data_IF_223646103195
#
_entry.id   IF_223646103195
#
_cell.length_a   1.000
_cell.length_b   1.000
_cell.length_c   1.000
_cell.angle_alpha   90.00
_cell.angle_beta   90.00
_cell.angle_gamma   90.00
#
_symmetry.space_group_name_H-M   'P 1'
#
loop_
_entity.id
_entity.type
_entity.pdbx_description
1 polymer ?
#
# COMPACT_ATOMS: atom_id res chain seq x y z
N UNK A 1 8.84 -19.12 -3.07
CA UNK A 1 10.50 -18.63 -3.15
C UNK A 1 10.10 -18.37 -4.69
N UNK A 2 11.11 -17.28 -5.03
CA UNK A 2 11.08 -17.14 -6.50
C UNK A 2 11.84 -18.09 -6.84
N UNK A 3 11.49 -18.43 -8.14
CA UNK A 3 11.89 -19.31 -8.72
C UNK A 3 13.56 -19.38 -9.78
N UNK A 4 13.69 -20.36 -9.96
CA UNK A 4 15.18 -19.95 -11.02
C UNK A 4 15.22 -18.99 -11.86
N UNK A 5 14.22 -18.24 -12.04
CA UNK A 5 14.54 -17.06 -12.88
C UNK A 5 14.10 -15.88 -12.11
N UNK A 6 14.20 -16.02 -10.52
CA UNK A 6 13.92 -14.70 -10.23
C UNK A 6 12.25 -14.41 -9.73
N UNK A 7 11.45 -14.55 -10.46
CA UNK A 7 9.98 -14.19 -10.52
C UNK A 7 9.41 -14.70 -9.24
N UNK A 8 8.52 -13.81 -8.79
CA UNK A 8 7.78 -14.34 -7.54
C UNK A 8 7.05 -15.38 -7.49
N UNK A 9 6.10 -16.08 -6.70
CA UNK A 9 5.67 -17.27 -7.00
C UNK A 9 4.17 -16.90 -6.19
N UNK A 10 4.31 -16.36 -4.82
CA UNK A 10 3.22 -16.12 -4.64
C UNK A 10 2.89 -14.56 -3.89
N UNK A 11 1.97 -13.82 -4.03
CA UNK A 11 1.66 -12.41 -3.95
C UNK A 11 0.45 -12.43 -3.41
N UNK A 12 0.58 -11.03 -2.15
CA UNK A 12 -0.64 -11.33 -1.24
C UNK A 12 -0.75 -9.33 -1.17
N UNK A 13 -1.98 -8.82 -1.36
CA UNK A 13 -2.72 -7.84 -1.85
C UNK A 13 -3.08 -7.43 -0.24
N UNK A 14 -2.92 -7.13 0.78
CA UNK A 14 -3.85 -6.52 2.00
C UNK A 14 -4.47 -4.60 1.51
N UNK A 15 -5.73 -4.77 1.44
CA UNK A 15 -6.86 -3.85 0.98
C UNK A 15 -6.96 -4.66 -0.49
N UNK A 16 -7.34 -6.01 -0.66
CA UNK A 16 -8.11 -6.95 -1.63
C UNK A 16 -8.43 -6.34 -2.62
N UNK A 17 -9.24 -4.70 -2.53
CA UNK A 17 -10.70 -4.24 -3.02
C UNK A 17 -9.97 -2.96 -3.56
N UNK A 18 -8.71 -2.34 -3.27
CA UNK A 18 -8.21 -1.86 -3.67
C UNK A 18 -8.01 -1.49 -5.55
N UNK A 19 -8.11 -0.14 -6.11
CA UNK A 19 -8.60 0.00 -7.13
C UNK A 19 -6.35 -0.21 -7.98
N UNK A 20 -5.83 0.50 -7.11
CA UNK A 20 -4.61 0.08 -7.54
C UNK A 20 -3.42 -0.65 -6.86
N UNK A 21 -4.31 -1.51 -5.78
CA UNK A 21 -3.68 -2.83 -5.82
C UNK A 21 -4.00 -3.44 -6.37
N UNK A 22 -5.59 -4.06 -6.83
CA UNK A 22 -5.47 -4.47 -7.80
C UNK A 22 -4.64 -4.73 -9.52
N UNK A 23 -4.81 -3.22 -9.54
CA UNK A 23 -3.83 -3.24 -10.80
C UNK A 23 -2.40 -3.24 -10.84
N UNK A 24 -1.66 -3.21 -9.31
CA UNK A 24 -0.46 -4.09 -9.44
C UNK A 24 -0.31 -5.22 -9.51
N UNK A 25 -1.35 -5.96 -9.23
CA UNK A 25 -1.40 -7.78 -8.94
C UNK A 25 -1.51 -7.76 -10.66
N UNK A 26 -2.57 -7.32 -11.47
CA UNK A 26 -2.38 -7.46 -13.18
C UNK A 26 -1.23 -7.25 -13.49
N UNK A 27 -0.35 -6.75 -13.18
CA UNK A 27 0.94 -5.98 -13.30
C UNK A 27 2.05 -7.19 -13.08
N UNK A 28 1.99 -7.44 -11.90
CA UNK A 28 2.32 -8.58 -11.10
C UNK A 28 2.88 -9.90 -11.86
N UNK A 29 1.22 -10.19 -12.04
CA UNK A 29 1.05 -11.69 -12.20
C UNK A 29 1.36 -12.15 -13.72
N UNK A 30 2.60 -13.20 -13.69
CA UNK A 30 3.39 -13.19 -15.08
C UNK A 30 3.79 -15.28 -14.78
N UNK A 31 4.10 -15.40 -15.85
CA UNK A 31 3.99 -16.71 -15.84
C UNK A 31 5.46 -17.22 -15.00
N UNK A 32 4.85 -18.15 -13.91
CA UNK A 32 5.26 -18.65 -13.01
C UNK A 32 5.25 -17.95 -11.55
N UNK A 33 3.97 -17.32 -11.68
CA UNK A 33 3.08 -16.80 -10.25
C UNK A 33 2.56 -18.14 -10.24
N UNK A 34 2.41 -18.82 -8.83
CA UNK A 34 1.37 -19.84 -8.40
C UNK A 34 0.03 -19.53 -7.70
N UNK A 35 0.53 -18.31 -6.59
CA UNK A 35 -0.78 -17.93 -5.64
C UNK A 35 -0.70 -16.19 -5.84
N UNK A 36 -1.92 -15.73 -5.90
CA UNK A 36 -2.53 -14.60 -5.56
C UNK A 36 -3.76 -14.73 -4.66
N UNK A 37 -3.08 -13.84 -3.17
CA UNK A 37 -4.24 -13.91 -1.87
C UNK A 37 -5.06 -12.53 -1.84
N UNK A 38 -5.95 -11.97 -1.94
CA UNK A 38 -6.45 -11.08 -1.51
C UNK A 38 -6.94 -10.77 -0.11
N UNK A 39 -6.53 -9.86 0.90
CA UNK A 39 -6.72 -10.10 2.31
C UNK A 39 -7.98 -8.72 2.50
N UNK A 40 -8.77 -8.68 2.65
CA UNK A 40 -9.76 -7.52 2.84
C UNK A 40 -11.08 -7.82 3.79
N UNK A 41 -11.87 -6.99 4.41
CA UNK A 41 -12.87 -6.82 5.03
C UNK A 41 -14.15 -7.67 4.30
N UNK A 42 -14.66 -6.98 3.28
CA UNK A 42 -15.64 -7.61 2.45
C UNK A 42 -15.07 -8.21 2.03
N UNK A 43 -15.88 -9.41 1.77
CA UNK A 43 -15.77 -10.70 1.52
C UNK A 43 -16.70 -10.54 -0.09
N UNK A 44 -17.80 -10.24 -0.04
CA UNK A 44 -18.65 -10.32 -1.38
C UNK A 44 -18.29 -9.71 -2.56
N UNK A 45 -17.05 -8.34 -2.36
CA UNK A 45 -16.01 -7.41 -2.58
C UNK A 45 -14.89 -8.59 -3.34
N UNK A 46 -14.64 -8.80 -2.53
CA UNK A 46 -13.55 -9.81 -2.69
C UNK A 46 -13.21 -10.92 -3.60
N UNK A 47 -14.90 -11.81 -3.58
CA UNK A 47 -15.26 -12.69 -4.40
C UNK A 47 -14.96 -12.21 -5.54
N UNK A 48 -15.76 -11.39 -5.92
CA UNK A 48 -15.86 -10.80 -7.24
C UNK A 48 -14.78 -10.53 -8.03
N UNK A 49 -13.32 -10.05 -6.96
CA UNK A 49 -12.19 -9.77 -7.36
C UNK A 49 -11.20 -11.05 -7.88
N UNK A 50 -11.80 -12.17 -7.05
CA UNK A 50 -11.04 -13.26 -7.15
C UNK A 50 -11.78 -14.56 -8.51
N UNK A 51 -12.75 -14.27 -8.46
CA UNK A 51 -13.68 -14.66 -9.80
C UNK A 51 -12.76 -13.70 -11.26
N UNK A 52 -12.42 -12.29 -11.08
CA UNK A 52 -11.76 -11.79 -12.53
C UNK A 52 -10.71 -12.20 -12.64
N UNK A 53 -9.98 -12.59 -11.47
CA UNK A 53 -8.40 -12.72 -11.29
C UNK A 53 -8.50 -14.01 -12.22
N UNK A 54 -9.10 -15.01 -11.50
CA UNK A 54 -9.17 -16.50 -12.28
C UNK A 54 -9.50 -17.00 -13.46
N UNK A 55 -10.70 -15.82 -13.72
CA UNK A 55 -10.86 -15.98 -15.04
C UNK A 55 -10.03 -15.48 -16.30
N UNK A 56 -9.27 -14.53 -16.20
CA UNK A 56 -8.48 -13.60 -17.01
C UNK A 56 -7.03 -14.85 -16.48
N UNK A 57 -6.21 -15.37 -15.53
CA UNK A 57 -5.31 -15.84 -15.31
C UNK A 57 -5.76 -17.36 -15.00
N UNK A 58 -6.11 -18.49 -15.75
CA UNK A 58 -6.76 -19.86 -14.94
C UNK A 58 -5.41 -20.50 -14.47
N UNK A 59 -4.85 -20.46 -14.68
CA UNK A 59 -3.25 -21.85 -13.97
C UNK A 59 -2.92 -20.86 -13.04
N UNK A 60 -3.85 -19.98 -12.25
CA UNK A 60 -3.39 -18.90 -11.16
C UNK A 60 -4.39 -19.51 -10.10
N UNK A 61 -3.41 -19.86 -9.10
CA UNK A 61 -4.73 -20.22 -7.83
C UNK A 61 -5.10 -18.84 -6.75
N UNK A 62 -5.95 -18.17 -6.95
CA UNK A 62 -6.67 -17.44 -5.94
C UNK A 62 -7.55 -17.30 -4.81
N UNK A 63 -6.65 -16.56 -3.75
CA UNK A 63 -6.93 -16.83 -2.65
C UNK A 63 -7.84 -15.62 -1.99
N UNK A 64 -8.85 -16.19 -1.25
CA UNK A 64 -9.25 -14.53 -0.30
C UNK A 64 -9.66 -15.29 1.32
N UNK A 65 -8.24 -13.86 1.93
CA UNK A 65 -8.68 -14.23 3.35
C UNK A 65 -9.39 -13.05 4.12
N UNK A 66 -10.21 -13.11 5.04
CA UNK A 66 -10.67 -11.75 5.57
C UNK A 66 -9.89 -11.55 7.22
N UNK A 67 -10.03 -10.10 6.93
CA UNK A 67 -9.42 -9.40 7.34
C UNK A 67 -10.05 -7.86 7.59
N UNK A 68 -9.82 -7.79 8.94
CA UNK A 68 -9.95 -6.02 9.33
C UNK A 68 -9.24 -5.10 9.76
N UNK A 69 -9.00 -4.07 9.02
CA UNK A 69 -7.67 -3.56 9.47
C UNK A 69 -7.69 -2.51 10.37
N UNK A 70 -8.69 -2.12 10.85
CA UNK A 70 -8.86 -1.80 12.54
C UNK A 70 -8.93 -2.87 13.66
N UNK A 71 -8.78 -3.81 13.64
CA UNK A 71 -8.50 -4.92 14.55
C UNK A 71 -7.15 -4.69 14.48
N UNK A 72 -5.91 -4.30 14.95
CA UNK A 72 -4.45 -4.44 14.95
C UNK A 72 -3.70 -5.77 15.41
N UNK A 73 -4.61 -6.43 16.36
CA UNK A 73 -4.18 -7.60 16.90
C UNK A 73 -4.50 -9.03 15.83
N UNK A 74 -5.46 -8.64 15.20
CA UNK A 74 -5.55 -9.87 14.19
C UNK A 74 -4.89 -9.94 13.02
N UNK A 75 -3.98 -8.42 13.01
CA UNK A 75 -2.84 -8.58 11.58
C UNK A 75 -1.85 -9.54 11.82
N UNK A 76 -1.39 -9.88 13.36
CA UNK A 76 -0.25 -11.26 13.11
C UNK A 76 -1.07 -12.63 13.00
N UNK A 77 -2.09 -12.88 13.44
CA UNK A 77 -2.81 -13.76 13.02
C UNK A 77 -2.71 -14.37 11.32
N UNK A 78 -3.55 -13.26 10.42
CA UNK A 78 -3.46 -12.99 9.17
C UNK A 78 -2.42 -13.08 8.21
N UNK A 79 -1.35 -13.11 8.90
CA UNK A 79 -0.15 -13.33 8.12
C UNK A 79 0.02 -14.72 8.41
N UNK A 80 0.05 -15.23 9.47
CA UNK A 80 0.12 -16.65 9.47
C UNK A 80 -0.47 -17.59 8.42
N UNK A 81 -1.99 -16.91 8.65
CA UNK A 81 -2.79 -17.84 7.70
C UNK A 81 -2.63 -17.66 5.98
N UNK A 82 -2.36 -16.38 6.00
CA UNK A 82 -1.80 -16.70 4.78
C UNK A 82 -0.17 -17.68 4.51
N UNK A 83 0.40 -17.28 5.03
CA UNK A 83 1.58 -18.33 5.03
C UNK A 83 0.93 -19.85 5.39
N UNK A 84 0.05 -20.23 5.65
CA UNK A 84 -0.46 -21.59 5.86
C UNK A 84 -0.80 -21.96 4.76
N UNK A 85 -1.58 -20.89 3.44
CA UNK A 85 -2.25 -21.22 2.42
C UNK A 85 -1.32 -21.52 1.64
N UNK A 86 -0.49 -20.21 1.30
CA UNK A 86 0.08 -20.73 0.01
C UNK A 86 2.13 -20.66 0.55
N UNK A 87 2.38 -21.07 1.75
CA UNK A 87 4.03 -21.10 1.96
C UNK A 87 4.45 -19.75 2.07
N UNK A 88 5.89 -19.37 1.99
CA UNK A 88 6.72 -18.62 1.54
C UNK A 88 5.70 -17.51 0.78
N UNK A 89 5.77 -16.09 1.30
CA UNK A 89 5.70 -14.79 0.61
C UNK A 89 6.50 -14.02 -0.29
N UNK A 90 6.28 -13.94 -1.13
CA UNK A 90 7.56 -13.37 -2.35
C UNK A 90 7.33 -11.96 -2.57
N UNK A 91 5.93 -11.29 -2.31
CA UNK A 91 5.73 -10.01 -2.40
C UNK A 91 4.02 -9.70 -1.06
N UNK A 92 4.64 -8.95 -0.78
CA UNK A 92 3.16 -8.00 -0.27
C UNK A 92 2.68 -6.84 -0.55
N UNK A 93 1.85 -6.52 -1.23
CA UNK A 93 1.15 -5.28 -1.52
C UNK A 93 0.16 -4.67 -0.71
N UNK A 94 0.66 -3.71 -0.28
CA UNK A 94 0.05 -3.04 1.42
C UNK A 94 -1.06 -1.69 1.24
N UNK A 95 -2.35 -2.16 0.24
CA UNK A 95 -2.99 -1.41 -0.39
C UNK A 95 -4.46 -0.75 0.44
N UNK A 96 -4.40 -1.53 1.73
CA UNK A 96 -5.46 -0.85 2.57
C UNK A 96 -4.82 0.73 3.20
N UNK A 97 -6.02 1.17 3.18
CA UNK A 97 -6.60 2.40 3.48
C UNK A 97 -7.97 3.27 3.52
N UNK A 98 -8.12 4.37 4.06
CA UNK A 98 -9.08 5.19 4.42
C UNK A 98 -8.94 6.75 4.26
N UNK A 99 -9.98 7.41 3.33
CA UNK A 99 -9.84 8.82 3.52
C UNK A 99 -11.23 9.01 3.98
N UNK A 100 -11.53 10.13 4.92
CA UNK A 100 -12.72 10.85 5.22
C UNK A 100 -12.71 12.35 4.52
N UNK A 101 -13.66 12.60 4.10
CA UNK A 101 -14.22 13.94 3.73
C UNK A 101 -15.06 14.43 4.56
N UNK A 102 -15.41 15.82 4.43
CA UNK A 102 -16.32 16.46 5.02
C UNK A 102 -16.33 15.92 6.78
N UNK A 103 -15.99 15.62 6.98
CA UNK A 103 -15.57 15.23 8.41
C UNK A 103 -15.78 16.19 9.59
N UNK A 104 -16.17 16.66 10.56
CA UNK A 104 -15.60 18.03 11.62
C UNK A 104 -15.20 17.86 12.91
N UNK A 105 -14.01 17.37 12.76
CA UNK A 105 -13.19 16.53 13.87
C UNK A 105 -13.01 17.95 15.00
N UNK A 106 -13.45 19.33 14.93
CA UNK A 106 -13.87 19.63 16.44
C UNK A 106 -15.50 19.58 16.76
N UNK A 107 -16.22 18.61 16.03
CA UNK A 107 -17.55 18.19 16.69
C UNK A 107 -17.29 16.98 17.04
N UNK A 108 -16.41 16.26 16.16
CA UNK A 108 -16.37 14.33 16.71
C UNK A 108 -15.17 14.06 16.73
N UNK A 109 -14.17 14.36 17.77
CA UNK A 109 -12.73 13.89 17.46
C UNK A 109 -12.22 12.49 17.37
N UNK A 110 -13.33 11.77 17.94
CA UNK A 110 -13.08 10.19 17.90
C UNK A 110 -13.45 10.05 16.01
N UNK A 111 -13.89 10.42 15.46
CA UNK A 111 -14.05 10.14 14.08
C UNK A 111 -12.77 9.68 13.52
N UNK A 112 -11.00 10.45 13.96
CA UNK A 112 -10.18 10.25 13.32
C UNK A 112 -9.54 8.63 13.78
N UNK A 113 -10.42 8.12 15.14
CA UNK A 113 -9.18 7.02 15.37
C UNK A 113 -9.30 5.77 14.04
N UNK A 114 -10.55 5.02 13.38
CA UNK A 114 -10.23 4.32 12.75
C UNK A 114 -9.66 4.45 11.44
N UNK A 115 -9.32 5.73 10.71
CA UNK A 115 -8.16 6.28 10.06
C UNK A 115 -7.04 6.39 10.67
N UNK A 116 -6.72 6.41 11.39
CA UNK A 116 -5.21 6.46 12.30
C UNK A 116 -5.10 5.11 12.26
N UNK A 117 -5.87 3.92 12.70
CA UNK A 117 -5.52 2.36 13.41
C UNK A 117 -5.85 1.82 12.44
N UNK A 118 -6.65 2.30 10.37
CA UNK A 118 -6.41 1.48 9.12
C UNK A 118 -4.89 1.82 8.73
N UNK A 119 -4.87 3.13 8.68
CA UNK A 119 -4.18 3.29 7.85
C UNK A 119 -2.40 3.49 8.48
N UNK A 120 -2.29 4.11 9.56
CA UNK A 120 -0.90 3.96 10.66
C UNK A 120 -0.86 2.93 11.86
N UNK A 121 -1.24 2.85 12.37
CA UNK A 121 -1.33 1.67 13.29
C UNK A 121 -1.64 0.31 13.18
N UNK A 122 -2.61 -0.60 12.34
CA UNK A 122 -2.66 -1.20 11.51
C UNK A 122 -1.25 -1.78 10.69
N UNK A 123 -1.21 -0.57 10.20
CA UNK A 123 -0.51 -0.78 9.05
C UNK A 123 0.99 -1.31 9.62
N UNK A 124 1.26 -0.26 10.56
CA UNK A 124 2.82 -0.96 11.11
C UNK A 124 2.61 -2.71 11.99
N UNK A 125 1.61 -3.11 12.54
CA UNK A 125 1.58 -3.83 13.19
C UNK A 125 1.74 -5.09 11.72
N UNK A 126 1.13 -4.77 10.96
CA UNK A 126 0.67 -5.59 9.46
C UNK A 126 2.55 -5.63 8.81
N UNK A 127 3.12 -4.71 8.83
CA UNK A 127 4.75 -4.39 8.42
C UNK A 127 5.49 -5.35 9.28
N UNK A 128 5.40 -5.50 10.86
CA UNK A 128 6.42 -6.11 11.57
C UNK A 128 5.78 -7.59 11.17
N UNK A 129 4.66 -7.59 11.29
CA UNK A 129 4.18 -9.39 10.95
C UNK A 129 4.76 -9.88 10.00
N UNK A 130 4.33 -9.53 8.41
CA UNK A 130 5.30 -9.22 7.51
C UNK A 130 6.87 -9.82 6.86
N UNK A 131 7.54 -8.80 8.14
CA UNK A 131 8.71 -8.67 8.29
C UNK A 131 9.23 -9.66 8.49
N UNK A 132 8.78 -10.24 10.12
CA UNK A 132 8.83 -11.82 10.79
C UNK A 132 9.10 -12.84 9.97
N UNK A 133 7.85 -12.88 9.03
CA UNK A 133 7.51 -14.01 8.46
C UNK A 133 8.50 -13.90 7.26
N UNK A 134 8.99 -13.07 6.36
CA UNK A 134 9.63 -12.73 5.07
C UNK A 134 11.31 -12.95 5.96
N UNK A 135 11.63 -12.48 7.25
CA UNK A 135 13.00 -12.67 7.57
C UNK A 135 12.65 -14.36 7.90
N UNK A 136 12.08 -14.80 8.34
CA UNK A 136 12.47 -16.29 8.71
C UNK A 136 12.60 -17.21 7.25
N UNK A 137 11.52 -16.81 6.16
CA UNK A 137 12.18 -17.04 4.68
C UNK A 137 13.53 -16.69 3.91
N UNK A 138 14.26 -15.60 4.75
CA UNK A 138 15.50 -15.10 4.21
C UNK A 138 15.35 -13.73 3.22
N UNK A 139 13.62 -13.72 2.39
CA UNK A 139 13.92 -13.04 1.28
C UNK A 139 12.47 -12.53 1.52
N UNK A 140 12.09 -11.58 0.64
CA UNK A 140 10.30 -10.92 0.37
C UNK A 140 10.80 -9.61 -0.03
N UNK A 141 9.49 -9.33 -0.19
CA UNK A 141 9.50 -7.67 -0.38
C UNK A 141 8.17 -7.10 -0.30
N UNK A 142 7.76 -6.09 0.64
CA UNK A 142 7.07 -5.27 0.75
C UNK A 142 6.87 -4.16 -0.26
N UNK A 143 5.53 -3.73 -0.40
CA UNK A 143 5.08 -2.85 -1.40
C UNK A 143 3.88 -1.88 -0.60
N UNK A 144 4.38 -0.75 -0.37
CA UNK A 144 3.46 -0.07 0.67
C UNK A 144 3.29 1.00 -0.16
N UNK A 145 1.76 1.10 0.08
CA UNK A 145 0.83 2.29 -1.08
C UNK A 145 1.08 4.09 0.08
N UNK A 146 2.30 4.54 -0.15
CA UNK A 146 2.05 6.18 0.81
C UNK A 146 1.13 6.69 0.12
N UNK A 147 1.62 7.74 0.19
CA UNK A 147 1.15 9.31 -0.66
C UNK A 147 2.06 10.66 -0.58
N UNK A 148 2.20 11.50 -1.71
CA UNK A 148 2.52 12.60 -1.46
C UNK A 148 1.67 13.36 -0.39
N UNK A 149 0.57 13.30 0.17
CA UNK A 149 0.44 13.81 1.27
C UNK A 149 0.62 13.83 2.46
N UNK A 150 1.71 12.55 2.87
CA UNK A 150 2.22 12.58 3.81
C UNK A 150 3.88 13.65 3.74
N UNK A 151 4.19 13.60 2.90
CA UNK A 151 5.25 14.51 2.59
C UNK A 151 5.15 15.97 3.17
N UNK A 152 4.16 16.64 3.12
CA UNK A 152 3.81 17.82 3.60
C UNK A 152 2.20 17.66 4.14
N UNK A 153 2.20 17.87 5.23
CA UNK A 153 0.52 17.78 5.88
C UNK A 153 -0.07 18.91 5.60
N UNK A 154 -1.35 19.02 4.61
CA UNK A 154 -1.94 20.37 4.28
C UNK A 154 -3.11 20.50 5.29
N UNK A 155 -3.71 21.27 5.81
CA UNK A 155 -5.42 21.67 6.22
C UNK A 155 -6.03 20.95 5.56
N UNK A 156 -7.03 20.60 4.65
CA UNK A 156 -7.43 20.24 3.82
C UNK A 156 -7.89 18.72 4.22
N UNK A 157 -6.62 18.23 4.91
CA UNK A 157 -6.68 16.86 5.11
C UNK A 157 -5.89 15.97 5.96
N UNK A 158 -5.75 17.04 7.48
CA UNK A 158 -4.48 16.99 8.84
C UNK A 158 -4.34 15.33 8.63
N UNK A 159 -5.96 14.71 9.10
CA UNK A 159 -5.54 13.07 9.69
C UNK A 159 -5.14 11.94 8.60
N UNK A 160 -5.90 12.47 7.86
CA UNK A 160 -4.89 11.51 6.58
C UNK A 160 -3.46 11.77 5.75
N UNK A 161 -2.94 13.17 6.11
CA UNK A 161 -1.56 13.49 5.65
C UNK A 161 -1.23 12.82 6.62
N UNK A 162 -1.15 13.47 8.01
CA UNK A 162 -0.80 12.73 9.64
C UNK A 162 -0.11 10.99 9.71
N UNK A 163 -1.51 10.58 9.22
CA UNK A 163 -1.38 9.03 9.17
C UNK A 163 -0.18 8.48 7.81
N UNK A 164 -0.63 9.15 6.86
CA UNK A 164 0.50 8.93 5.52
C UNK A 164 1.55 9.62 5.83
N UNK A 165 2.45 10.50 6.27
CA UNK A 165 3.71 10.88 7.08
C UNK A 165 4.35 9.93 8.13
N UNK A 166 3.31 9.56 9.00
CA UNK A 166 3.96 8.54 9.81
C UNK A 166 4.58 6.92 9.50
N UNK A 167 3.13 6.26 8.71
CA UNK A 167 3.53 4.77 8.03
C UNK A 167 4.73 5.33 6.83
N UNK A 168 4.79 6.21 6.26
CA UNK A 168 5.92 6.78 5.27
C UNK A 168 7.36 6.41 6.13
N UNK A 169 7.00 7.59 7.13
CA UNK A 169 8.52 7.43 8.01
C UNK A 169 9.09 6.17 8.54
N UNK A 170 7.86 5.57 9.36
CA UNK A 170 8.12 4.13 9.74
C UNK A 170 8.30 3.21 8.83
N UNK A 171 7.42 2.87 7.08
CA UNK A 171 8.42 1.64 5.96
C UNK A 171 9.81 2.27 5.77
N UNK A 172 10.23 3.32 5.82
CA UNK A 172 11.83 3.97 5.36
C UNK A 172 12.51 3.31 6.89
N UNK A 173 12.07 3.38 7.88
CA UNK A 173 13.11 2.79 8.85
C UNK A 173 12.98 1.64 8.96
N UNK A 174 11.99 0.79 8.93
CA UNK A 174 11.76 -0.55 8.34
C UNK A 174 12.87 -1.06 7.67
N UNK A 175 12.60 -0.54 6.36
CA UNK A 175 13.82 -1.09 5.27
C UNK A 175 15.33 -1.17 5.86
N UNK A 176 15.40 -0.14 6.89
CA UNK A 176 17.13 0.52 6.96
C UNK A 176 17.20 -1.10 7.56
N UNK A 177 16.37 -1.52 9.00
CA UNK A 177 16.29 -2.49 9.80
C UNK A 177 16.58 -3.68 9.47
N UNK A 178 15.58 -3.78 7.93
CA UNK A 178 15.91 -5.48 7.42
C UNK A 178 17.05 -5.24 6.59
N UNK A 179 18.06 -4.46 6.44
CA UNK A 179 19.43 -4.57 5.72
C UNK A 179 19.91 -5.95 6.33
N UNK A 180 20.60 -6.83 5.18
CA UNK A 180 21.08 -7.84 5.22
C UNK A 180 19.81 -9.26 5.62
N UNK A 181 18.75 -8.96 5.55
CA UNK A 181 17.53 -10.23 5.84
C UNK A 181 17.31 -10.71 4.67
N UNK A 182 18.04 -10.26 3.66
CA UNK A 182 16.68 -10.60 2.26
C UNK A 182 15.49 -9.93 1.94
N UNK A 183 15.52 -8.81 2.98
CA UNK A 183 14.04 -8.55 2.93
C UNK A 183 14.06 -7.08 2.94
N UNK A 184 12.92 -6.84 1.58
CA UNK A 184 12.85 -4.91 1.11
C UNK A 184 11.92 -4.56 1.42
N UNK A 185 11.35 -2.91 1.61
CA UNK A 185 10.45 -2.26 0.92
C UNK A 185 10.61 -1.43 -0.22
N UNK A 186 9.66 -1.06 -0.44
CA UNK A 186 9.13 -0.19 -1.65
C UNK A 186 8.17 0.16 -1.43
N UNK A 187 8.79 1.65 -0.86
CA UNK A 187 7.16 2.93 -1.12
C UNK A 187 7.33 3.55 -1.78
N UNK A 188 5.66 3.36 -2.36
CA UNK A 188 5.16 4.27 -3.56
C UNK A 188 4.50 5.60 -2.86
N UNK A 189 4.55 6.53 -3.58
CA UNK A 189 4.46 8.00 -3.37
C UNK A 189 3.08 8.63 -4.33
N UNK A 190 2.52 8.17 -4.39
CA UNK A 190 1.55 8.60 -5.74
C UNK A 190 0.85 10.27 -5.37
N UNK A 191 0.64 10.92 -6.60
CA UNK A 191 -0.03 12.03 -5.99
C UNK A 191 -1.70 11.68 -5.74
N UNK A 192 -2.67 12.64 -6.64
CA UNK A 192 -3.76 12.41 -6.70
C UNK A 192 -4.26 11.32 -7.64
N UNK A 193 -4.55 10.23 -6.95
CA UNK A 193 -5.23 8.38 -8.22
C UNK A 193 -7.19 8.82 -8.27
N UNK A 194 -7.03 8.61 -9.76
CA UNK A 194 -8.47 8.62 -9.89
C UNK A 194 -8.88 7.32 -9.91
N UNK A 195 -9.89 7.32 -8.79
CA UNK A 195 -10.17 5.76 -7.96
C UNK A 195 -11.56 5.73 -7.14
N UNK A 196 -12.03 5.14 -6.92
CA UNK A 196 -13.81 5.12 -6.20
C UNK A 196 -13.20 5.87 -4.80
N UNK A 197 -11.96 6.02 -3.94
CA UNK A 197 -11.92 6.67 -3.07
C UNK A 197 -11.80 8.30 -3.32
N UNK A 198 -11.26 8.66 -4.56
CA UNK A 198 -10.70 9.89 -4.58
C UNK A 198 -12.07 10.94 -5.63
N UNK A 199 -13.45 9.52 -5.77
CA UNK A 199 -14.38 10.14 -6.60
C UNK A 199 -15.16 11.12 -6.10
N UNK A 200 -15.91 12.45 -6.71
CA UNK A 200 -16.33 13.51 -6.37
C UNK A 200 -15.24 14.56 -5.57
N UNK A 201 -14.03 14.32 -5.64
CA UNK A 201 -12.89 15.35 -5.38
C UNK A 201 -12.91 15.61 -6.86
N UNK A 202 -12.08 17.08 -6.49
CA UNK A 202 -11.64 18.06 -7.55
C UNK A 202 -10.04 17.55 -8.31
N UNK A 203 -9.85 17.33 -9.37
CA UNK A 203 -8.69 16.64 -9.75
C UNK A 203 -7.44 17.72 -9.38
N UNK A 204 -6.55 17.11 -8.45
CA UNK A 204 -5.25 17.87 -8.38
C UNK A 204 -4.35 17.75 -9.34
N UNK A 205 -3.54 18.81 -9.62
CA UNK A 205 -2.26 18.95 -10.54
C UNK A 205 -1.50 17.75 -10.54
N UNK A 206 -1.29 16.99 -11.86
CA UNK A 206 -0.44 16.06 -12.07
C UNK A 206 -1.28 14.83 -11.04
N UNK A 207 -2.81 14.51 -11.45
CA UNK A 207 -3.65 13.38 -11.53
C UNK A 207 -3.08 12.14 -12.35
N UNK A 208 -3.36 11.20 -11.52
CA UNK A 208 -2.96 9.53 -12.42
C UNK A 208 -3.49 8.93 -12.49
N UNK A 209 -3.69 7.38 -13.07
CA UNK A 209 -4.93 6.98 -12.31
C UNK A 209 -3.82 5.55 -12.25
N UNK A 210 -4.90 4.41 -11.65
CA UNK A 210 -4.26 3.24 -10.85
C UNK A 210 -3.08 2.33 -11.84
N UNK A 211 -3.44 2.47 -13.24
CA UNK A 211 -2.76 1.71 -14.31
C UNK A 211 -1.23 2.21 -14.15
N UNK A 212 -1.17 3.27 -14.03
CA UNK A 212 0.01 4.33 -14.47
C UNK A 212 0.90 3.69 -12.65
N UNK A 213 -0.20 4.10 -12.15
CA UNK A 213 0.87 3.44 -10.51
C UNK A 213 1.27 2.43 -10.41
N UNK A 214 0.66 1.34 -10.86
CA UNK A 214 1.01 -0.34 -11.16
C UNK A 214 2.48 -0.18 -12.02
N UNK A 215 2.12 -0.10 -13.02
CA UNK A 215 3.20 -0.13 -13.97
C UNK A 215 4.42 0.52 -13.54
N UNK A 216 4.39 2.14 -12.64
CA UNK A 216 5.80 2.76 -12.18
C UNK A 216 6.18 1.52 -10.63
N UNK A 217 5.36 0.36 -10.13
CA UNK A 217 5.28 -0.49 -9.35
C UNK A 217 6.00 -1.51 -9.87
N UNK A 218 5.73 -1.97 -11.22
CA UNK A 218 6.45 -3.32 -12.19
C UNK A 218 7.68 -2.54 -12.00
N UNK A 219 8.65 -1.78 -12.75
CA UNK A 219 9.18 -1.33 -12.93
C UNK A 219 10.49 -1.52 -11.97
N UNK A 220 9.75 -0.92 -10.76
CA UNK A 220 10.30 -0.77 -9.69
C UNK A 220 10.57 -2.26 -8.65
N UNK A 221 10.12 -2.89 -8.52
CA UNK A 221 9.99 -4.08 -7.95
C UNK A 221 11.28 -4.94 -7.90
N UNK A 222 11.61 -4.99 -9.16
CA UNK A 222 13.27 -5.48 -8.83
C UNK A 222 14.32 -4.91 -8.96
N UNK A 223 14.57 -3.93 -8.79
CA UNK A 223 14.82 -2.68 -8.21
C UNK A 223 15.62 -2.83 -7.48
N UNK A 224 16.67 -1.69 -6.25
CA UNK A 224 16.83 -1.98 -5.17
C UNK A 224 16.43 -0.52 -4.49
N UNK A 225 15.30 0.26 -5.22
CA UNK A 225 14.57 1.68 -4.92
C UNK A 225 13.83 0.92 -3.75
N UNK A 226 14.27 2.15 -2.76
CA UNK A 226 13.23 2.07 -1.39
C UNK A 226 11.94 3.28 -1.70
N UNK A 227 11.57 3.90 -2.47
CA UNK A 227 10.92 5.13 -2.66
C UNK A 227 10.74 5.24 -4.23
N UNK A 228 9.63 5.35 -4.25
CA UNK A 228 9.14 5.86 -6.25
C UNK A 228 7.84 6.92 -5.70
N UNK A 229 7.97 7.86 -6.91
CA UNK A 229 6.81 8.73 -7.03
C UNK A 229 6.59 8.79 -8.07
N UNK A 230 5.06 8.56 -7.77
CA UNK A 230 4.12 8.43 -9.41
C UNK A 230 3.11 9.70 -9.41
N UNK A 231 3.08 10.83 -10.43
CA UNK A 231 3.77 10.81 -11.20
C UNK A 231 5.63 11.33 -10.95
N UNK A 232 6.38 10.40 -11.29
CA UNK A 232 8.09 11.21 -10.78
C UNK A 232 8.42 12.60 -10.62
N UNK A 233 7.75 13.56 -11.07
CA UNK A 233 7.84 14.96 -11.17
C UNK A 233 7.62 15.39 -10.16
N UNK A 234 6.48 14.66 -9.26
CA UNK A 234 6.33 15.18 -7.96
C UNK A 234 7.38 15.24 -6.93
N UNK A 235 8.32 14.64 -7.09
CA UNK A 235 9.67 14.26 -6.29
C UNK A 235 10.58 15.44 -6.05
N UNK A 236 10.24 16.40 -7.58
CA UNK A 236 11.43 17.71 -7.60
C UNK A 236 10.31 18.33 -6.71
N UNK A 237 8.94 18.58 -7.36
CA UNK A 237 8.20 19.78 -6.60
C UNK A 237 8.07 19.81 -5.04
N UNK A 238 7.73 18.17 -4.60
CA UNK A 238 7.84 18.50 -3.38
C UNK A 238 9.01 18.42 -2.56
N UNK A 239 10.42 18.41 -2.98
CA UNK A 239 11.74 18.68 -2.86
C UNK A 239 11.60 20.14 -2.33
N UNK A 240 10.81 21.00 -3.15
CA UNK A 240 10.39 22.68 -3.21
C UNK A 240 9.42 22.59 -2.02
N UNK A 241 8.37 22.25 -2.04
CA UNK A 241 7.26 22.58 -1.47
C UNK A 241 7.48 22.09 0.39
N UNK A 242 8.29 20.74 0.50
CA UNK A 242 8.27 20.86 2.10
C UNK A 242 9.60 21.56 2.49
N UNK A 243 10.42 22.38 1.72
CA UNK A 243 11.58 23.65 2.52
C UNK A 243 10.84 25.19 2.84
N UNK A 244 9.53 24.80 2.11
CA UNK A 244 9.25 26.59 1.93
C UNK A 244 8.62 26.83 3.45
N UNK A 245 9.29 28.19 3.51
CA UNK A 245 8.91 28.70 5.34
C UNK A 245 7.76 28.15 5.31
N UNK A 246 6.90 28.07 6.81
CA UNK A 246 5.33 27.96 7.01
C UNK A 246 4.71 29.67 6.77
N UNK A 247 5.26 30.68 6.95
CA UNK A 247 4.80 31.98 6.58
C UNK A 247 4.12 31.93 5.05
N UNK A 248 5.30 30.92 4.05
CA UNK A 248 4.40 31.15 2.78
C UNK A 248 3.52 30.00 2.54
N UNK A 249 4.01 28.47 3.31
CA UNK A 249 2.94 27.65 2.92
C UNK A 249 1.37 27.95 3.56
N UNK A 250 1.03 28.48 4.68
CA UNK A 250 -0.06 28.96 4.98
C UNK A 250 -0.84 29.78 4.18
N UNK A 251 -0.26 30.68 3.28
CA UNK A 251 -1.05 31.38 2.28
C UNK A 251 -1.31 30.39 0.72
N UNK A 252 -0.76 29.35 0.75
CA UNK A 252 -1.10 28.34 -0.40
C UNK A 252 -2.43 27.93 0.03
N UNK A 253 -2.99 27.93 -1.46
CA UNK A 253 -4.96 27.21 -1.13
C UNK A 253 -4.87 25.83 -1.61
N UNK A 254 -3.82 25.34 -0.67
CA UNK A 254 -3.54 23.78 -0.43
C UNK A 254 -4.27 23.08 0.48
#
# INVERSE_FOLDING_TARGET
>A
MKNGVGVAQNIVLFGGTSEIGQAIIHKLVKPGVSHVVLVSRDIDAAEVQVAEIAERYPDLEVHHVRFNADDSASMIHVVAEVAQQVGDIDVAVIAQGVLQEGVDYYKNPAALLPVADVNFTGTMVLMYALAAQMRSQGYGKMVLLSSVAGERVRKGNPVYGATKAGIDGFALALDHELIGSGVSVLVVRPGFVTTKMTKGMDKAPFSTDAETVATAVEKAISSSRTVIWVPGLLQYMFLILKNLPTAVWRRLPL
#
